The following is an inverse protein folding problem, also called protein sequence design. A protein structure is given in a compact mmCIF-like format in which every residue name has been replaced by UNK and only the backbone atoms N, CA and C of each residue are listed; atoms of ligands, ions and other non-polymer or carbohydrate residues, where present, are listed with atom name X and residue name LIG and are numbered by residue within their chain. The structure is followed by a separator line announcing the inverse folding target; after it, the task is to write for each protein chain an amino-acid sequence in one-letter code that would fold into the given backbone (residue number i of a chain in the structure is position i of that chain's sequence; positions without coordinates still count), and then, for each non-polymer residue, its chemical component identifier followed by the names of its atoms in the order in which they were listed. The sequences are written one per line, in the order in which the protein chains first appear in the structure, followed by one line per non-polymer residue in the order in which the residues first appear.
data_IF_197603104926
#
_entry.id   IF_197603104926
#
_cell.length_a   1.000
_cell.length_b   1.000
_cell.length_c   1.000
_cell.angle_alpha   90.00
_cell.angle_beta   90.00
_cell.angle_gamma   90.00
#
_symmetry.space_group_name_H-M   'P 1'
#
loop_
_entity.id
_entity.type
_entity.pdbx_description
1 polymer ?
#
# COMPACT_ATOMS: atom_id res chain seq x y z
N UNK A 1 18.64 3.63 39.25
CA UNK A 1 20.26 3.19 38.62
C UNK A 1 20.83 1.93 38.79
N UNK A 2 20.91 1.34 38.08
CA UNK A 2 21.82 -0.18 37.41
C UNK A 2 21.76 -0.42 36.19
N UNK A 3 22.91 0.03 36.41
CA UNK A 3 23.67 -0.02 34.66
C UNK A 3 24.47 -1.30 34.68
N UNK A 4 23.82 -1.94 33.79
CA UNK A 4 24.68 -3.34 33.30
C UNK A 4 25.25 -2.91 31.93
N UNK A 5 26.58 -2.64 31.90
CA UNK A 5 27.42 -2.50 30.94
C UNK A 5 27.71 -4.03 30.21
N UNK A 6 27.59 -3.56 29.09
CA UNK A 6 28.12 -4.46 28.14
C UNK A 6 27.63 -5.89 27.87
N UNK A 7 26.40 -6.09 26.89
CA UNK A 7 26.43 -7.28 25.80
C UNK A 7 24.97 -6.64 25.21
N UNK A 8 25.76 -6.97 23.74
CA UNK A 8 24.38 -6.62 22.63
C UNK A 8 23.36 -7.38 22.44
N UNK A 9 22.36 -7.18 23.48
CA UNK A 9 21.33 -8.21 23.59
C UNK A 9 20.24 -7.65 22.57
N UNK A 10 20.49 -8.55 21.44
CA UNK A 10 19.08 -8.68 20.46
C UNK A 10 17.47 -9.39 21.53
N UNK A 11 17.21 -8.36 22.74
CA UNK A 11 15.94 -8.93 23.12
C UNK A 11 14.80 -9.02 22.86
N UNK A 12 14.87 -9.83 21.75
CA UNK A 12 13.78 -10.59 21.22
C UNK A 12 11.98 -10.51 22.67
N UNK A 13 11.53 -9.75 22.09
CA UNK A 13 10.35 -9.63 23.17
C UNK A 13 8.92 -10.60 21.58
N UNK A 14 9.55 -11.58 21.56
CA UNK A 14 8.64 -12.28 20.80
C UNK A 14 7.47 -12.37 21.63
N UNK A 15 6.51 -11.57 21.22
CA UNK A 15 4.75 -12.02 21.59
C UNK A 15 4.33 -11.97 20.53
N UNK A 16 4.53 -13.46 20.01
CA UNK A 16 3.70 -14.40 19.16
C UNK A 16 3.14 -13.92 18.06
N UNK A 17 3.40 -14.21 16.65
CA UNK A 17 3.23 -14.30 15.14
C UNK A 17 3.89 -15.45 14.64
N UNK A 18 5.34 -15.75 14.71
CA UNK A 18 5.75 -16.13 13.55
C UNK A 18 6.83 -17.70 14.10
N UNK A 19 6.51 -18.59 13.91
CA UNK A 19 7.24 -19.77 14.78
C UNK A 19 8.13 -20.24 13.75
N UNK A 20 9.02 -19.88 12.96
CA UNK A 20 9.50 -20.05 11.95
C UNK A 20 10.89 -19.40 11.37
N UNK A 21 10.76 -18.06 12.62
CA UNK A 21 12.47 -16.99 11.69
C UNK A 21 13.54 -17.58 12.55
N UNK A 22 14.77 -17.67 12.08
CA UNK A 22 15.91 -17.94 12.86
C UNK A 22 16.67 -16.14 12.56
N UNK A 23 16.78 -15.82 13.69
CA UNK A 23 17.53 -14.45 14.10
C UNK A 23 18.77 -15.25 14.53
N UNK A 24 19.90 -14.33 14.45
CA UNK A 24 21.44 -14.42 14.50
C UNK A 24 21.95 -13.29 14.98
N UNK A 25 22.72 -12.81 16.49
CA UNK A 25 23.04 -11.59 17.03
C UNK A 25 24.76 -11.76 16.00
N UNK A 26 24.78 -10.89 15.50
CA UNK A 26 26.38 -10.59 14.44
C UNK A 26 26.99 -9.85 15.22
N UNK A 27 28.43 -10.69 15.70
CA UNK A 27 30.06 -9.53 16.14
C UNK A 27 30.19 -8.26 15.34
N UNK A 28 28.99 -6.93 15.65
CA UNK A 28 29.31 -5.65 14.86
C UNK A 28 27.99 -5.13 14.96
N UNK A 29 26.88 -4.62 16.03
CA UNK A 29 26.09 -4.34 16.13
C UNK A 29 24.90 -4.05 14.85
N UNK A 30 24.88 -5.64 14.40
CA UNK A 30 23.69 -6.00 13.67
C UNK A 30 22.75 -7.34 14.18
N UNK A 31 21.71 -7.18 13.54
CA UNK A 31 20.80 -8.65 13.91
C UNK A 31 20.45 -8.97 12.33
N UNK A 32 20.86 -10.23 12.00
CA UNK A 32 20.36 -10.72 10.89
C UNK A 32 19.30 -11.68 11.46
N UNK A 33 18.19 -11.47 10.03
CA UNK A 33 16.36 -12.42 9.85
C UNK A 33 16.84 -13.25 9.00
N UNK A 34 17.43 -14.69 8.85
CA UNK A 34 16.88 -15.44 7.87
C UNK A 34 15.13 -15.76 7.19
N UNK A 35 14.95 -15.09 5.64
CA UNK A 35 14.11 -15.41 5.23
C UNK A 35 13.91 -16.62 4.53
N UNK A 36 14.97 -17.69 4.51
CA UNK A 36 14.38 -18.84 3.67
C UNK A 36 13.65 -20.22 5.00
N UNK A 37 12.22 -19.99 4.48
CA UNK A 37 11.10 -20.25 4.86
C UNK A 37 11.33 -22.14 4.46
N UNK A 38 11.67 -22.21 5.93
CA UNK A 38 11.92 -24.10 5.72
C UNK A 38 10.34 -24.75 5.07
N UNK A 39 9.31 -24.51 5.33
CA UNK A 39 7.72 -24.21 5.09
C UNK A 39 6.81 -23.37 5.01
N UNK A 40 6.78 -23.48 3.86
CA UNK A 40 6.22 -22.20 3.23
C UNK A 40 6.07 -22.25 1.87
N UNK A 41 5.33 -22.02 1.24
CA UNK A 41 4.94 -22.16 -0.29
C UNK A 41 5.76 -20.81 -0.51
N UNK A 42 6.95 -20.62 -2.06
CA UNK A 42 7.10 -19.36 -2.47
C UNK A 42 5.93 -18.45 -3.30
N UNK A 43 4.91 -18.86 -2.98
CA UNK A 43 3.44 -17.86 -3.25
C UNK A 43 3.44 -16.81 -2.27
N UNK A 44 3.68 -16.93 -1.22
CA UNK A 44 3.82 -15.62 0.07
C UNK A 44 4.08 -14.44 -0.49
N UNK A 45 3.93 -13.88 -0.87
CA UNK A 45 4.87 -12.11 -1.21
C UNK A 45 5.77 -12.04 -0.12
N UNK A 46 6.78 -11.56 -0.06
CA UNK A 46 8.05 -11.50 0.84
C UNK A 46 7.45 -10.18 1.71
N UNK A 47 7.90 -10.24 2.89
CA UNK A 47 7.44 -9.36 3.76
C UNK A 47 8.33 -8.35 4.01
N UNK A 48 7.41 -7.38 3.17
CA UNK A 48 8.49 -5.34 3.39
C UNK A 48 7.93 -5.52 4.76
N UNK A 49 9.72 -5.18 4.95
CA UNK A 49 10.09 -4.84 6.60
C UNK A 49 10.02 -3.34 6.54
N UNK A 50 9.79 -2.64 7.26
CA UNK A 50 9.97 -1.07 8.03
C UNK A 50 10.81 -0.89 8.89
N UNK A 51 11.84 -0.08 9.06
CA UNK A 51 11.59 -0.23 10.21
C UNK A 51 11.75 1.40 11.00
N UNK A 52 11.41 1.41 11.96
CA UNK A 52 10.85 2.76 12.73
C UNK A 52 12.12 3.11 13.23
N UNK A 53 12.54 4.39 12.04
CA UNK A 53 13.37 5.75 12.18
C UNK A 53 13.18 6.70 11.75
N UNK A 54 13.82 7.94 11.47
CA UNK A 54 13.32 9.09 10.96
C UNK A 54 13.52 9.38 9.85
N UNK A 55 13.93 8.53 9.60
CA UNK A 55 13.84 7.91 7.65
C UNK A 55 13.27 6.56 7.48
N UNK A 56 12.08 6.34 7.33
CA UNK A 56 11.62 4.80 7.28
C UNK A 56 12.33 4.32 5.81
N UNK A 57 13.06 3.17 5.99
CA UNK A 57 13.41 2.30 4.88
C UNK A 57 13.54 1.12 4.61
N UNK A 58 12.83 0.73 3.32
CA UNK A 58 12.66 -0.85 3.45
C UNK A 58 14.27 -1.75 3.75
N UNK A 59 13.86 -2.96 4.49
CA UNK A 59 14.89 -3.61 4.77
C UNK A 59 14.62 -4.47 3.49
N UNK A 60 15.47 -4.96 2.30
CA UNK A 60 15.83 -5.74 1.80
C UNK A 60 16.38 -6.91 1.72
N UNK A 61 16.32 -8.25 1.45
CA UNK A 61 17.35 -9.48 1.90
C UNK A 61 18.60 -8.97 1.00
N UNK A 62 19.51 -9.36 1.72
CA UNK A 62 20.86 -9.40 0.81
C UNK A 62 21.02 -10.82 -0.19
N UNK A 63 21.60 -10.76 -0.91
CA UNK A 63 22.37 -11.81 -2.12
C UNK A 63 22.17 -13.52 -1.41
N UNK A 64 22.44 -13.51 -0.22
CA UNK A 64 22.44 -14.33 0.65
C UNK A 64 20.68 -15.15 1.40
N UNK A 65 20.10 -13.75 1.38
CA UNK A 65 18.49 -14.06 1.68
C UNK A 65 18.51 -13.68 3.25
N UNK A 66 19.37 -12.45 3.43
CA UNK A 66 19.23 -12.35 5.32
C UNK A 66 18.92 -10.57 5.48
N UNK A 67 18.12 -10.46 5.96
CA UNK A 67 17.49 -9.24 7.00
C UNK A 67 18.41 -8.15 7.30
N UNK A 68 19.21 -7.87 7.32
CA UNK A 68 20.63 -6.95 8.09
C UNK A 68 20.04 -5.64 8.72
N UNK A 69 19.31 -6.33 10.24
CA UNK A 69 18.64 -4.93 10.77
C UNK A 69 20.36 -4.39 11.50
N UNK A 70 19.51 -2.77 11.38
CA UNK A 70 20.98 -2.10 11.88
C UNK A 70 20.94 -2.41 13.82
N UNK A 71 22.00 -2.39 14.42
CA UNK A 71 21.58 -1.98 15.89
C UNK A 71 20.89 -0.59 16.34
N UNK A 72 19.92 -0.88 17.27
CA UNK A 72 19.29 -0.23 18.02
C UNK A 72 17.80 0.80 16.84
N UNK A 73 17.79 -0.62 15.91
CA UNK A 73 16.79 -0.45 14.89
C UNK A 73 15.01 -1.31 15.67
N UNK A 74 14.37 -0.26 15.63
CA UNK A 74 12.99 -1.16 16.27
C UNK A 74 12.37 -1.27 14.47
N UNK A 75 11.61 -2.92 14.67
CA UNK A 75 11.40 -2.91 13.60
C UNK A 75 9.45 -4.03 13.91
N UNK A 76 8.77 -2.57 13.35
CA UNK A 76 7.11 -2.99 13.60
C UNK A 76 6.81 -3.49 12.77
N UNK A 77 6.31 -5.11 13.19
CA UNK A 77 5.04 -5.82 12.04
C UNK A 77 3.79 -5.55 12.21
N UNK A 78 3.58 -5.41 11.02
CA UNK A 78 1.90 -4.65 11.20
C UNK A 78 1.08 -5.55 10.20
N UNK A 79 0.07 -6.08 10.87
CA UNK A 79 -0.46 -7.12 10.23
C UNK A 79 -1.56 -6.33 9.16
N UNK A 80 -1.56 -5.97 8.25
CA UNK A 80 -2.28 -4.96 7.38
C UNK A 80 -3.13 -5.80 6.30
N UNK A 81 -4.55 -5.34 6.60
CA UNK A 81 -5.19 -5.43 5.30
C UNK A 81 -5.46 -5.32 4.03
N UNK A 82 -5.11 -5.75 2.65
CA UNK A 82 -5.42 -5.39 1.47
C UNK A 82 -6.31 -5.36 1.04
N UNK A 83 -7.10 -4.43 0.27
CA UNK A 83 -8.67 -4.54 -0.39
C UNK A 83 -7.99 -3.69 -1.60
N UNK A 84 -8.08 -4.42 -2.45
CA UNK A 84 -8.30 -3.79 -3.88
C UNK A 84 -9.26 -3.50 -4.62
N UNK A 85 -9.90 -3.38 -5.64
CA UNK A 85 -10.50 -3.10 -7.17
C UNK A 85 -10.99 -1.96 -7.60
N UNK A 86 -12.03 -1.99 -8.42
CA UNK A 86 -12.01 -0.95 -9.26
C UNK A 86 -13.75 -0.53 -9.05
N UNK A 87 -13.80 0.58 -9.90
CA UNK A 87 -15.16 1.12 -10.15
C UNK A 87 -15.28 2.26 -11.61
N UNK A 88 -16.40 2.29 -12.08
CA UNK A 88 -17.07 2.88 -13.34
C UNK A 88 -16.34 2.07 -15.05
N UNK A 89 -16.58 2.51 -15.63
CA UNK A 89 -15.67 2.34 -17.04
C UNK A 89 -14.96 3.39 -17.49
N UNK A 90 -14.03 3.43 -18.02
CA UNK A 90 -13.50 4.47 -18.94
C UNK A 90 -14.17 4.73 -20.17
N UNK A 91 -14.01 5.79 -20.56
CA UNK A 91 -14.67 6.22 -21.94
C UNK A 91 -13.46 6.85 -23.01
N UNK A 92 -13.65 7.06 -24.22
CA UNK A 92 -12.93 7.88 -25.07
C UNK A 92 -14.08 8.20 -26.27
N UNK A 93 -13.93 9.41 -26.73
CA UNK A 93 -14.01 10.13 -27.59
C UNK A 93 -14.35 9.56 -29.49
N UNK A 94 -15.37 8.88 -29.89
CA UNK A 94 -15.26 8.77 -31.05
C UNK A 94 -15.15 9.79 -32.00
N UNK A 95 -15.08 9.43 -33.45
CA UNK A 95 -14.84 10.17 -34.69
C UNK A 95 -15.55 11.24 -34.34
N UNK A 96 -16.69 11.16 -33.85
CA UNK A 96 -17.79 12.39 -33.67
C UNK A 96 -17.35 13.09 -32.56
N UNK A 97 -16.39 12.85 -31.58
CA UNK A 97 -16.44 13.58 -30.34
C UNK A 97 -17.25 13.01 -29.35
N UNK A 98 -18.29 12.09 -29.92
CA UNK A 98 -19.01 11.22 -28.47
C UNK A 98 -17.92 10.26 -27.76
N UNK A 99 -18.31 10.67 -25.85
CA UNK A 99 -17.97 9.66 -25.68
C UNK A 99 -18.21 7.98 -25.54
N UNK A 100 -17.41 7.07 -25.75
CA UNK A 100 -17.76 5.64 -25.96
C UNK A 100 -16.77 4.91 -25.04
N UNK A 101 -17.68 4.33 -24.20
CA UNK A 101 -17.09 3.57 -23.18
C UNK A 101 -15.86 2.18 -23.99
N UNK A 102 -15.04 2.16 -23.02
CA UNK A 102 -13.69 1.42 -23.47
C UNK A 102 -14.36 -0.27 -23.10
N UNK A 103 -13.95 -1.11 -23.66
CA UNK A 103 -14.65 -2.75 -23.21
C UNK A 103 -13.44 -3.27 -24.24
N UNK A 104 -12.68 -4.59 -23.41
CA UNK A 104 -11.62 -5.59 -24.28
C UNK A 104 -12.66 -6.27 -25.12
N UNK A 105 -12.76 -6.36 -26.04
CA UNK A 105 -13.54 -7.68 -27.13
C UNK A 105 -12.79 -8.95 -27.25
N UNK A 106 -13.55 -9.86 -27.11
CA UNK A 106 -13.55 -10.84 -27.45
C UNK A 106 -13.74 -11.60 -29.23
N UNK A 107 -14.76 -10.61 -29.66
CA UNK A 107 -14.64 -10.70 -30.78
C UNK A 107 -15.23 -9.30 -31.18
N UNK A 108 -15.58 -9.05 -32.33
CA UNK A 108 -16.41 -8.16 -32.76
C UNK A 108 -17.73 -7.89 -32.57
N UNK A 109 -18.38 -8.18 -31.94
CA UNK A 109 -19.64 -7.88 -31.76
C UNK A 109 -19.65 -8.98 -29.87
N UNK A 110 -18.83 -9.08 -29.41
CA UNK A 110 -18.91 -9.53 -27.87
C UNK A 110 -18.06 -8.98 -26.76
N UNK A 111 -18.74 -7.79 -26.21
CA UNK A 111 -17.55 -6.88 -25.29
C UNK A 111 -17.39 -8.12 -24.30
N UNK A 112 -16.44 -8.22 -23.16
CA UNK A 112 -16.27 -9.77 -22.43
C UNK A 112 -15.95 -8.28 -21.19
N UNK A 113 -15.09 -7.67 -20.92
CA UNK A 113 -14.11 -7.11 -19.84
C UNK A 113 -14.29 -5.16 -20.03
N UNK A 114 -15.10 -4.87 -19.24
CA UNK A 114 -15.33 -3.44 -19.12
C UNK A 114 -13.63 -2.62 -18.83
N UNK A 115 -13.34 -1.48 -19.43
CA UNK A 115 -12.19 -0.90 -18.91
C UNK A 115 -12.37 -0.18 -17.95
N UNK A 116 -11.61 -0.62 -16.62
CA UNK A 116 -11.60 0.38 -15.45
C UNK A 116 -11.60 1.75 -15.50
N UNK A 117 -12.88 2.81 -15.07
CA UNK A 117 -12.27 4.29 -14.99
C UNK A 117 -10.85 4.35 -13.85
N UNK A 118 -12.02 3.78 -12.71
CA UNK A 118 -10.77 3.83 -11.45
C UNK A 118 -10.18 2.87 -10.53
N UNK A 119 -9.03 2.74 -10.41
CA UNK A 119 -8.42 1.67 -9.28
C UNK A 119 -8.53 2.07 -7.82
N UNK A 120 -9.12 1.48 -7.15
CA UNK A 120 -8.45 1.83 -5.81
C UNK A 120 -7.74 0.58 -5.10
N UNK A 121 -7.35 0.77 -3.82
CA UNK A 121 -6.66 0.19 -2.97
C UNK A 121 -7.04 0.33 -1.69
N UNK A 122 -6.81 0.07 -0.46
CA UNK A 122 -7.54 0.08 0.84
C UNK A 122 -6.51 -0.56 1.78
N UNK A 123 -5.33 0.05 2.83
CA UNK A 123 -4.59 -0.31 3.44
C UNK A 123 -5.39 -0.43 4.90
N UNK A 124 -5.89 -1.32 5.29
CA UNK A 124 -6.51 -1.28 6.99
C UNK A 124 -5.57 -1.75 7.98
N UNK A 125 -5.12 -1.30 8.90
CA UNK A 125 -4.67 -1.64 9.99
C UNK A 125 -5.88 -2.15 10.97
N UNK A 126 -6.29 -3.32 11.10
CA UNK A 126 -7.44 -3.74 11.74
C UNK A 126 -7.03 -3.42 13.55
N UNK A 127 -6.17 -3.52 14.08
CA UNK A 127 -5.73 -3.56 15.54
C UNK A 127 -5.33 -1.94 15.74
N UNK A 128 -4.83 -1.17 15.33
CA UNK A 128 -5.40 0.70 15.20
C UNK A 128 -6.31 0.85 14.92
N UNK A 129 -7.34 0.52 14.02
CA UNK A 129 -8.59 1.02 13.51
C UNK A 129 -8.43 2.02 12.54
N UNK A 130 -7.30 2.03 11.91
CA UNK A 130 -7.00 2.96 10.85
C UNK A 130 -7.03 2.30 9.06
N UNK A 131 -7.65 3.00 8.69
CA UNK A 131 -7.15 2.99 6.99
C UNK A 131 -7.46 3.89 5.98
N UNK A 132 -6.35 3.82 5.11
CA UNK A 132 -6.54 4.79 3.87
C UNK A 132 -6.69 4.43 2.33
N UNK A 133 -7.82 4.83 1.86
CA UNK A 133 -7.86 4.59 0.08
C UNK A 133 -7.13 5.40 -0.55
N UNK A 134 -6.86 4.61 -1.49
CA UNK A 134 -5.07 4.87 -2.76
C UNK A 134 -6.37 4.77 -3.70
N UNK A 135 -6.54 5.93 -4.71
CA UNK A 135 -7.17 5.87 -5.84
C UNK A 135 -6.42 6.43 -7.17
N UNK A 136 -6.47 5.55 -8.20
CA UNK A 136 -5.97 5.74 -9.52
C UNK A 136 -7.25 6.18 -10.54
N UNK A 137 -6.25 6.87 -10.93
CA UNK A 137 -8.03 7.62 -12.38
C UNK A 137 -7.17 6.62 -13.69
N UNK A 138 -7.70 6.25 -14.53
CA UNK A 138 -7.37 5.77 -15.64
C UNK A 138 -7.86 6.13 -16.97
N UNK A 139 -7.81 7.85 -17.09
CA UNK A 139 -7.99 9.10 -18.09
C UNK A 139 -6.92 9.18 -18.84
N UNK A 140 -5.97 8.22 -19.46
CA UNK A 140 -5.02 9.11 -20.28
C UNK A 140 -5.03 10.14 -21.34
N UNK A 141 -5.97 10.09 -21.95
CA UNK A 141 -6.24 11.65 -22.70
C UNK A 141 -6.57 12.82 -21.82
N UNK A 142 -6.66 12.79 -20.90
CA UNK A 142 -7.53 13.75 -19.62
C UNK A 142 -6.32 15.31 -20.29
N UNK A 143 -7.51 16.35 -20.73
CA UNK A 143 -6.75 17.58 -20.98
C UNK A 143 -6.77 18.42 -19.68
N UNK A 144 -7.25 17.97 -18.76
CA UNK A 144 -8.06 19.42 -17.74
C UNK A 144 -8.40 18.71 -16.26
N UNK A 145 -8.35 19.32 -15.22
CA UNK A 145 -8.79 18.19 -14.61
C UNK A 145 -10.36 18.79 -14.21
N UNK A 146 -11.22 17.83 -13.96
CA UNK A 146 -12.60 17.76 -13.42
C UNK A 146 -12.82 17.48 -12.11
N UNK A 147 -13.91 17.98 -11.86
CA UNK A 147 -14.76 17.32 -10.53
C UNK A 147 -14.96 15.98 -10.44
N UNK A 148 -15.65 15.45 -11.49
CA UNK A 148 -15.95 13.62 -11.79
C UNK A 148 -14.41 13.03 -11.58
N UNK A 149 -13.10 13.79 -11.75
CA UNK A 149 -11.88 12.64 -11.59
C UNK A 149 -11.91 12.17 -10.04
N UNK A 150 -12.32 12.58 -9.21
CA UNK A 150 -12.53 12.68 -7.75
C UNK A 150 -13.90 11.74 -6.81
N UNK A 151 -13.69 10.53 -6.69
CA UNK A 151 -14.94 9.73 -6.54
C UNK A 151 -14.58 10.23 -4.92
N UNK A 152 -13.74 10.99 -3.79
CA UNK A 152 -13.90 11.53 -2.60
C UNK A 152 -12.87 12.96 -2.50
N UNK A 153 -13.09 13.68 -1.31
CA UNK A 153 -12.22 14.48 -0.56
C UNK A 153 -10.82 13.99 -0.72
N UNK A 154 -10.13 14.66 -1.84
CA UNK A 154 -8.69 14.37 -1.56
C UNK A 154 -7.82 15.16 -0.14
N UNK A 155 -7.30 14.18 0.14
CA UNK A 155 -6.24 14.69 1.32
C UNK A 155 -4.47 14.14 1.29
N UNK A 156 -4.35 14.10 0.01
CA UNK A 156 -2.59 13.61 -0.23
C UNK A 156 -1.92 14.83 0.04
N UNK A 157 -2.49 15.87 0.11
CA UNK A 157 -1.79 17.29 0.83
C UNK A 157 -1.06 17.04 2.38
N UNK A 158 -1.82 16.20 2.90
CA UNK A 158 -1.42 16.52 4.29
C UNK A 158 -0.29 16.11 4.63
N UNK A 159 0.62 16.74 5.80
CA UNK A 159 1.77 15.97 6.25
C UNK A 159 2.49 14.87 6.49
N UNK A 160 1.38 13.73 6.58
CA UNK A 160 1.54 12.28 6.98
C UNK A 160 1.61 11.57 5.72
N UNK A 161 1.15 12.44 4.27
CA UNK A 161 1.39 11.53 3.03
C UNK A 161 2.42 11.90 2.26
N UNK A 162 3.40 12.99 2.66
CA UNK A 162 4.85 13.37 2.03
C UNK A 162 4.99 12.54 1.60
N UNK A 163 5.67 11.07 1.66
CA UNK A 163 6.36 10.21 1.04
C UNK A 163 5.30 9.87 0.04
N UNK A 164 4.54 10.01 -0.57
CA UNK A 164 3.48 9.66 -1.37
C UNK A 164 4.14 10.34 -2.38
N UNK A 165 4.21 11.57 -2.44
CA UNK A 165 4.85 12.66 -3.69
C UNK A 165 3.83 12.73 -4.65
N UNK A 166 2.74 12.54 -4.59
CA UNK A 166 1.47 12.51 -5.64
C UNK A 166 1.37 13.92 -5.44
N UNK A 167 0.74 14.15 -7.04
CA UNK A 167 0.21 15.65 -7.34
C UNK A 167 -1.08 15.55 -8.21
N UNK A 168 -1.74 15.38 -7.50
CA UNK A 168 -3.13 14.88 -7.71
C UNK A 168 -4.18 15.82 -8.92
N UNK A 169 -3.26 17.05 -8.72
CA UNK A 169 -3.62 18.33 -9.10
C UNK A 169 -3.03 18.48 -10.99
N UNK A 170 -2.11 17.63 -11.08
CA UNK A 170 -0.83 17.50 -11.96
C UNK A 170 -1.55 16.65 -13.04
N UNK A 171 -2.19 17.34 -13.67
CA UNK A 171 -3.09 15.76 -15.34
C UNK A 171 -1.41 15.24 -15.62
N UNK A 172 -0.51 15.91 -16.18
CA UNK A 172 0.57 15.49 -16.90
C UNK A 172 1.32 14.41 -15.90
N UNK A 173 1.10 14.38 -14.88
CA UNK A 173 1.96 13.21 -14.01
C UNK A 173 0.35 12.16 -13.81
N UNK A 174 -0.61 12.70 -14.15
CA UNK A 174 -1.93 11.50 -14.06
C UNK A 174 -2.35 11.59 -12.68
N UNK A 175 -4.14 11.71 -12.51
CA UNK A 175 -4.58 11.76 -11.23
C UNK A 175 -4.62 10.39 -10.28
N UNK A 176 -3.97 10.90 -9.23
CA UNK A 176 -3.65 9.99 -8.22
C UNK A 176 -4.03 10.52 -6.96
N UNK A 177 -4.79 9.74 -5.77
CA UNK A 177 -5.16 11.13 -4.94
C UNK A 177 -5.50 9.64 -3.18
N UNK A 178 -5.27 10.15 -2.28
CA UNK A 178 -5.67 9.63 -1.02
C UNK A 178 -7.16 10.25 -0.61
N UNK A 179 -7.80 9.09 0.37
CA UNK A 179 -9.07 9.88 1.02
C UNK A 179 -9.31 8.79 1.99
N UNK A 180 -10.28 8.94 2.49
CA UNK A 180 -10.86 8.32 4.07
C UNK A 180 -11.63 7.03 3.21
N UNK A 181 -11.34 6.18 3.94
CA UNK A 181 -12.27 4.85 3.11
C UNK A 181 -13.65 5.35 3.44
N UNK A 182 -14.38 5.82 4.38
CA UNK A 182 -15.91 6.11 4.78
C UNK A 182 -16.26 6.85 3.41
N UNK A 183 -15.60 8.35 2.97
CA UNK A 183 -15.73 8.70 2.01
C UNK A 183 -15.94 8.31 0.60
N UNK A 184 -14.91 7.37 0.38
CA UNK A 184 -14.66 6.84 -0.75
C UNK A 184 -15.92 5.60 -0.76
N UNK A 185 -16.63 5.06 -0.10
CA UNK A 185 -17.35 4.30 0.26
C UNK A 185 -18.92 4.59 -0.39
N UNK A 186 -18.67 6.21 -0.24
CA UNK A 186 -20.21 6.61 -0.59
C UNK A 186 -20.46 6.86 -2.32
N UNK A 187 -19.46 6.58 -2.82
CA UNK A 187 -19.17 6.45 -4.56
C UNK A 187 -19.12 4.91 -4.82
N UNK A 188 -18.58 4.37 -3.86
CA UNK A 188 -18.08 3.06 -4.40
C UNK A 188 -18.97 1.83 -3.26
N UNK A 189 -19.93 1.45 -3.30
CA UNK A 189 -21.17 0.57 -2.42
C UNK A 189 -20.05 -0.64 -2.53
N UNK A 190 -19.91 -0.97 -3.43
CA UNK A 190 -18.66 -2.77 -3.13
C UNK A 190 -17.62 -2.57 -2.57
N UNK A 191 -17.44 -1.51 -1.83
CA UNK A 191 -15.65 -1.74 -0.68
C UNK A 191 -16.87 -2.11 0.42
N UNK A 192 -15.62 -3.10 1.36
CA UNK A 192 -16.63 -3.44 2.53
C UNK A 192 -16.48 -2.07 3.58
N UNK A 193 -17.44 -2.57 4.32
CA UNK A 193 -17.80 -1.68 5.66
C UNK A 193 -16.85 -2.34 6.70
N UNK A 194 -15.92 -1.23 6.94
CA UNK A 194 -14.77 -1.21 7.88
C UNK A 194 -15.16 -0.76 9.16
N UNK A 195 -16.47 0.14 9.30
CA UNK A 195 -16.55 0.87 10.74
C UNK A 195 -16.43 2.25 10.04
N UNK A 196 -16.13 3.11 11.22
CA UNK A 196 -15.39 4.60 11.24
C UNK A 196 -13.72 3.86 11.29
N UNK A 197 -13.03 4.25 10.64
CA UNK A 197 -11.37 4.30 10.87
C UNK A 197 -10.43 5.60 11.14
N UNK A 198 -9.67 5.81 11.39
CA UNK A 198 -8.63 6.93 11.23
C UNK A 198 -8.24 7.03 10.20
N UNK A 199 -7.44 8.07 9.74
CA UNK A 199 -6.64 7.85 8.80
C UNK A 199 -4.87 7.21 8.97
N UNK A 200 -4.77 5.88 8.18
CA UNK A 200 -3.48 5.53 8.41
C UNK A 200 -2.75 6.07 7.27
N UNK A 201 -1.89 6.66 8.38
CA UNK A 201 -0.47 7.62 7.40
C UNK A 201 0.79 6.92 7.34
#
# INVERSE_FOLDING_TARGET
MTTIAGTPRCCLLLLLAFSAADARSIQGARCELSIDYRKGDLKEPQPLILTEAEEPTFLLPDQHRLLLIPANASILLLDLLVYTGVHGVTSLPDVEGVEQPLYLFVNATEKAFPVPRFYWKIIHDPVGNRATAFVGLNEPYASEITEDMYLCPDVSQQEGFSWIGWEPRDIEKGVSYVCSVAELRKSVPTIPALGETGLLL
#
